data_IF_442258452954
#
_entry.id   IF_442258452954
#
_cell.length_a   1.000
_cell.length_b   1.000
_cell.length_c   1.000
_cell.angle_alpha   90.00
_cell.angle_beta   90.00
_cell.angle_gamma   90.00
#
_symmetry.space_group_name_H-M   'P 1'
#
loop_
_entity.id
_entity.type
_entity.pdbx_description
1 polymer ?
#
# COMPACT_ATOMS: atom_id res chain seq x y z
N UNK A 1 -6.06 6.16 -11.39
CA UNK A 1 -5.85 7.38 -10.81
C UNK A 1 -6.87 7.87 -9.31
N UNK A 2 -6.44 8.37 -8.95
CA UNK A 2 -6.62 9.05 -7.29
C UNK A 2 -6.12 10.53 -7.60
N UNK A 3 -7.84 10.98 -6.29
CA UNK A 3 -7.56 12.09 -6.34
C UNK A 3 -7.34 12.34 -4.77
N UNK A 4 -6.29 13.30 -4.31
CA UNK A 4 -5.67 13.13 -2.86
C UNK A 4 -6.09 14.88 -2.62
N UNK A 5 -6.35 15.18 -1.38
CA UNK A 5 -6.44 16.28 -0.84
C UNK A 5 -5.06 16.86 -0.31
N UNK A 6 -4.64 17.98 -0.49
CA UNK A 6 -3.80 18.96 -0.70
C UNK A 6 -4.16 20.39 -0.31
N UNK A 7 -3.86 20.85 0.91
CA UNK A 7 -4.44 21.82 1.35
C UNK A 7 -6.23 22.23 0.77
N UNK A 8 -6.30 23.04 0.11
CA UNK A 8 -7.41 23.22 -0.06
C UNK A 8 -7.87 23.30 -2.23
N UNK A 9 -7.28 22.19 -2.26
CA UNK A 9 -6.59 21.47 -3.43
C UNK A 9 -7.57 19.81 -3.63
N UNK A 10 -8.01 19.80 -4.51
CA UNK A 10 -7.85 17.95 -4.93
C UNK A 10 -6.77 17.97 -5.99
N UNK A 11 -5.74 17.00 -5.89
CA UNK A 11 -4.93 16.59 -7.09
C UNK A 11 -5.01 15.74 -7.24
N UNK A 12 -5.12 14.88 -9.12
CA UNK A 12 -5.07 13.64 -9.44
C UNK A 12 -3.45 13.07 -9.58
N UNK A 13 -3.59 12.10 -9.14
CA UNK A 13 -2.58 11.50 -9.03
C UNK A 13 -2.30 10.47 -9.59
N UNK A 14 -1.35 9.36 -10.82
CA UNK A 14 -1.35 8.70 -11.12
C UNK A 14 -1.14 7.74 -10.31
N UNK A 15 -1.79 6.41 -9.67
CA UNK A 15 -1.93 5.08 -9.16
C UNK A 15 -0.19 4.83 -8.95
N UNK A 16 1.14 4.88 -10.17
CA UNK A 16 1.96 4.47 -9.77
C UNK A 16 3.12 5.08 -8.98
N UNK A 17 2.64 6.57 -8.05
CA UNK A 17 3.05 7.71 -7.36
C UNK A 17 2.74 6.80 -5.92
N UNK A 18 1.99 6.31 -5.64
CA UNK A 18 1.19 5.37 -4.29
C UNK A 18 2.07 4.20 -4.44
N UNK A 19 2.50 4.42 -3.21
CA UNK A 19 3.68 3.31 -2.44
C UNK A 19 2.56 2.34 -1.36
N UNK A 20 1.77 2.96 -1.10
CA UNK A 20 0.83 2.22 -0.60
C UNK A 20 -0.25 3.32 0.02
N UNK A 21 -1.58 2.61 0.63
CA UNK A 21 -2.37 2.93 1.69
C UNK A 21 -2.74 2.00 3.19
N UNK A 22 -2.59 3.18 4.24
CA UNK A 22 -2.28 2.15 4.94
C UNK A 22 -3.77 3.74 6.12
N UNK A 23 -4.52 3.04 6.91
CA UNK A 23 -5.62 3.54 7.73
C UNK A 23 -4.60 3.65 9.02
N UNK A 24 -5.11 4.85 9.48
CA UNK A 24 -4.77 5.63 10.66
C UNK A 24 -5.86 6.21 11.01
N UNK A 25 -5.93 5.59 12.19
CA UNK A 25 -7.31 5.82 13.41
C UNK A 25 -8.52 5.55 12.27
N UNK A 26 -9.50 6.44 11.77
CA UNK A 26 -10.29 6.73 11.11
C UNK A 26 -10.13 7.13 9.76
N UNK A 27 -8.65 7.69 9.94
CA UNK A 27 -8.67 7.89 7.95
C UNK A 27 -7.86 6.74 7.52
N UNK A 28 -8.02 7.29 6.35
CA UNK A 28 -7.45 6.88 4.97
C UNK A 28 -6.28 7.50 4.45
N UNK A 29 -5.09 7.06 4.52
CA UNK A 29 -3.82 7.70 4.04
C UNK A 29 -3.07 7.36 2.75
N UNK A 30 -3.05 7.69 1.93
CA UNK A 30 -2.11 7.35 0.75
C UNK A 30 -0.63 7.80 1.03
N UNK A 31 0.61 6.85 0.81
CA UNK A 31 1.42 7.25 1.24
C UNK A 31 2.51 7.10 0.29
N UNK A 32 3.22 8.24 -0.58
CA UNK A 32 4.13 8.70 -1.62
C UNK A 32 5.71 9.15 -1.14
N UNK A 33 6.46 9.32 -2.50
CA UNK A 33 8.01 9.26 -2.03
C UNK A 33 7.44 10.94 -1.49
N UNK A 34 6.31 11.95 -1.86
CA UNK A 34 6.79 13.50 -1.25
C UNK A 34 5.92 13.77 0.04
N UNK A 35 5.31 12.80 0.57
CA UNK A 35 3.92 12.56 1.33
C UNK A 35 3.34 11.62 1.83
N UNK A 36 2.59 12.20 3.20
CA UNK A 36 1.56 11.30 3.33
C UNK A 36 0.18 12.31 3.36
N UNK A 37 -1.12 11.78 2.71
CA UNK A 37 -2.28 12.14 2.20
C UNK A 37 -3.54 11.67 2.59
N UNK A 38 -4.31 12.69 3.26
CA UNK A 38 -5.30 11.68 3.45
C UNK A 38 -6.57 11.55 1.93
N UNK A 39 -7.42 10.53 1.86
CA UNK A 39 -8.11 10.02 1.35
C UNK A 39 -9.66 9.88 1.80
N UNK A 40 -10.41 10.32 1.37
CA UNK A 40 -11.95 9.76 1.89
C UNK A 40 -12.61 8.22 1.64
N UNK A 41 -11.74 7.42 0.94
CA UNK A 41 -12.11 6.38 0.60
C UNK A 41 -11.00 5.31 2.01
N UNK A 42 -12.14 4.08 2.14
CA UNK A 42 -11.69 2.77 3.31
C UNK A 42 -10.79 2.04 2.46
N UNK A 43 -10.06 1.41 3.25
CA UNK A 43 -8.96 0.42 2.12
C UNK A 43 -9.97 -0.69 1.48
N UNK A 44 -10.93 -0.97 1.99
CA UNK A 44 -11.65 -2.09 1.40
C UNK A 44 -12.56 -1.64 0.55
N UNK A 45 -12.41 -0.10 0.12
CA UNK A 45 -13.28 0.36 -1.33
C UNK A 45 -12.12 0.42 -2.23
N UNK A 46 -10.65 0.99 -1.37
CA UNK A 46 -9.54 0.78 -2.66
C UNK A 46 -9.27 -0.42 -2.79
N UNK A 47 -9.03 -1.38 -1.97
CA UNK A 47 -8.81 -3.12 -2.63
C UNK A 47 -9.92 -3.31 -3.76
N UNK A 48 -11.10 -3.29 -3.49
CA UNK A 48 -11.76 -2.93 -4.63
C UNK A 48 -12.25 -2.62 -5.91
N UNK A 49 -11.84 -1.82 -5.89
CA UNK A 49 -11.49 -0.43 -7.02
C UNK A 49 -9.95 -0.37 -7.36
N UNK A 50 -9.46 -1.02 -7.13
CA UNK A 50 -7.64 -1.65 -7.73
C UNK A 50 -7.52 -3.00 -7.60
N UNK A 51 -8.32 -3.49 -7.45
CA UNK A 51 -8.89 -5.17 -8.02
C UNK A 51 -7.63 -5.24 -9.15
N UNK A 52 -7.70 -4.96 -10.18
CA UNK A 52 -7.18 -5.90 -11.68
C UNK A 52 -5.43 -4.66 -11.09
N UNK A 53 -5.06 -3.99 -10.25
CA UNK A 53 -3.83 -3.42 -10.12
C UNK A 53 -3.01 -4.51 -9.62
N UNK A 54 -1.84 -3.38 -9.84
CA UNK A 54 -0.51 -4.01 -8.67
C UNK A 54 -0.58 -3.71 -7.38
N UNK A 55 -1.87 -3.33 -6.69
CA UNK A 55 -2.28 -3.34 -5.14
C UNK A 55 -2.73 -4.77 -4.55
N UNK A 56 -2.07 -5.15 -3.27
CA UNK A 56 -2.46 -5.91 -2.78
C UNK A 56 -2.28 -5.89 -1.25
N UNK A 57 -3.35 -6.28 -0.65
CA UNK A 57 -3.79 -6.31 0.67
C UNK A 57 -2.49 -6.58 1.87
N UNK A 58 -1.93 -6.46 2.31
CA UNK A 58 -0.78 -6.78 3.38
C UNK A 58 -1.13 -6.97 4.61
N UNK A 59 -1.92 -6.58 5.29
CA UNK A 59 -3.07 -6.45 6.25
C UNK A 59 -4.03 -5.69 6.51
N UNK A 60 -4.72 -5.86 7.63
CA UNK A 60 -5.83 -5.38 7.73
C UNK A 60 -5.71 -3.77 7.61
N UNK A 61 -4.28 -3.10 7.88
CA UNK A 61 -4.05 -1.72 7.85
C UNK A 61 -3.44 -1.28 6.53
N UNK A 62 -3.11 -1.98 5.81
CA UNK A 62 -2.32 -1.62 4.84
C UNK A 62 -2.59 -2.36 3.29
N UNK A 63 -2.58 -1.96 2.18
CA UNK A 63 -3.00 -2.02 0.90
C UNK A 63 -1.41 -1.49 -0.26
N UNK A 64 -0.38 -2.31 -0.74
CA UNK A 64 0.42 -1.84 -1.09
C UNK A 64 0.49 -2.10 -2.57
N UNK A 65 1.70 -1.65 -3.21
CA UNK A 65 0.95 -1.12 -4.55
C UNK A 65 2.93 -2.27 -4.98
N UNK A 66 2.49 -3.49 -5.21
CA UNK A 66 3.58 -4.07 -5.31
C UNK A 66 4.73 -4.06 -6.04
N UNK A 67 4.21 -3.26 -7.50
CA UNK A 67 5.32 -2.85 -8.01
C UNK A 67 6.76 -2.11 -7.31
N UNK A 68 5.99 -1.20 -6.11
CA UNK A 68 6.94 -0.67 -5.59
C UNK A 68 7.67 -1.72 -4.66
N UNK A 69 7.53 -2.44 -4.14
CA UNK A 69 8.35 -3.52 -3.20
C UNK A 69 9.93 -2.99 -4.02
N UNK A 70 11.11 -3.85 -3.54
CA UNK A 70 12.33 -3.57 -3.88
C UNK A 70 12.96 -4.44 -2.77
N UNK A 71 12.68 -5.25 -2.15
CA UNK A 71 13.09 -6.70 -0.91
C UNK A 71 12.19 -6.76 -0.12
N UNK A 72 12.19 -8.20 0.34
CA UNK A 72 11.47 -8.85 1.63
C UNK A 72 12.15 -9.26 1.97
N UNK A 73 11.81 -9.03 3.48
CA UNK A 73 12.59 -10.35 4.27
C UNK A 73 11.58 -10.51 5.96
N UNK A 74 11.92 -12.03 5.81
CA UNK A 74 11.35 -12.54 6.89
C UNK A 74 11.33 -12.00 8.38
N UNK A 75 10.41 -11.98 9.06
CA UNK A 75 10.26 -11.67 10.27
C UNK A 75 9.27 -12.66 11.49
N UNK A 76 9.52 -11.87 12.66
CA UNK A 76 8.93 -12.84 13.76
C UNK A 76 7.36 -13.76 13.28
N UNK A 77 7.37 -14.95 13.52
CA UNK A 77 6.33 -15.44 14.07
C UNK A 77 5.27 -15.98 12.05
N UNK A 78 6.52 -15.58 11.75
CA UNK A 78 6.18 -15.82 10.13
C UNK A 78 5.13 -14.68 9.12
N UNK A 79 5.80 -13.56 9.85
CA UNK A 79 5.19 -12.18 8.88
C UNK A 79 6.42 -12.14 8.18
N UNK A 80 6.20 -11.15 7.33
CA UNK A 80 7.39 -10.55 6.41
C UNK A 80 7.73 -9.08 6.59
N UNK A 81 8.88 -8.31 6.56
CA UNK A 81 9.02 -6.72 5.92
C UNK A 81 9.29 -6.73 4.71
N UNK A 82 8.11 -5.93 3.68
CA UNK A 82 8.37 -5.71 2.44
C UNK A 82 9.18 -4.15 2.92
N UNK A 83 10.55 -3.73 2.15
CA UNK A 83 11.11 -2.62 1.67
C UNK A 83 10.43 -1.87 0.44
N UNK A 84 9.96 -0.54 0.43
CA UNK A 84 9.21 0.04 -0.31
C UNK A 84 10.38 0.83 -1.08
N UNK A 85 10.65 1.26 -2.48
CA UNK A 85 11.00 2.56 -2.85
C UNK A 85 11.07 3.44 -2.08
N UNK A 86 12.17 4.09 -1.52
CA UNK A 86 12.04 5.18 -0.75
C UNK A 86 12.30 5.06 0.72
N UNK A 87 12.86 3.82 0.76
CA UNK A 87 12.53 3.07 1.92
C UNK A 87 11.74 2.88 3.25
N UNK A 88 10.74 3.27 2.59
CA UNK A 88 9.12 2.75 3.06
C UNK A 88 9.41 1.26 3.61
N UNK A 89 8.95 1.15 5.01
CA UNK A 89 8.90 -0.70 5.21
C UNK A 89 7.33 -0.86 5.67
N UNK A 90 6.63 -2.00 5.61
CA UNK A 90 5.76 -2.13 5.68
C UNK A 90 5.37 -3.52 6.20
N UNK A 91 4.88 -4.29 7.03
CA UNK A 91 4.62 -5.23 7.56
C UNK A 91 3.42 -6.12 7.36
N UNK A 92 4.09 -7.48 6.15
CA UNK A 92 3.09 -8.41 5.75
C UNK A 92 2.41 -9.17 6.93
N UNK A 93 1.31 -9.44 6.74
CA UNK A 93 0.41 -10.09 8.14
C UNK A 93 0.69 -11.65 7.73
N UNK A 94 0.36 -12.74 8.59
CA UNK A 94 1.26 -13.99 8.61
C UNK A 94 0.37 -14.54 7.76
N UNK A 95 -0.83 -14.09 7.71
CA UNK A 95 -2.70 -14.79 7.07
C UNK A 95 -2.12 -14.37 5.84
N UNK A 96 -1.29 -13.33 5.08
CA UNK A 96 -1.45 -12.70 3.72
C UNK A 96 0.25 -13.38 2.67
N UNK A 97 1.11 -13.74 3.83
CA UNK A 97 2.16 -13.86 3.77
C UNK A 97 2.71 -14.35 2.50
N UNK A 98 2.27 -15.97 2.34
CA UNK A 98 2.34 -16.81 1.10
C UNK A 98 2.19 -16.07 0.11
N UNK A 99 0.70 -16.36 -0.25
CA UNK A 99 0.32 -15.01 -1.62
C UNK A 99 0.74 -13.58 -1.84
N UNK A 100 1.39 -13.07 -0.45
CA UNK A 100 2.23 -11.93 -1.14
C UNK A 100 3.47 -12.28 -1.76
N UNK A 101 4.06 -13.42 -1.27
CA UNK A 101 5.50 -13.41 -2.24
C UNK A 101 4.84 -14.54 -3.60
N UNK A 102 3.80 -15.26 -3.57
CA UNK A 102 3.72 -15.38 -5.04
C UNK A 102 3.40 -14.35 -6.15
N UNK A 103 2.60 -13.11 -5.42
CA UNK A 103 2.29 -11.76 -6.01
C UNK A 103 3.38 -11.11 -6.60
N UNK A 104 4.41 -11.05 -5.65
CA UNK A 104 5.83 -10.51 -6.08
C UNK A 104 6.38 -11.07 -7.52
N UNK A 105 6.94 -12.36 -6.95
CA UNK A 105 7.64 -13.41 -7.91
C UNK A 105 6.77 -13.37 -9.39
N UNK A 106 5.61 -12.91 -9.42
CA UNK A 106 4.85 -12.80 -10.70
C UNK A 106 5.20 -11.48 -11.59
N UNK A 107 6.23 -10.25 -10.68
CA UNK A 107 6.12 -8.75 -11.58
C UNK A 107 7.29 -9.56 -11.50
#
# INVERSE_FOLDING_TARGET
>A
MIFIKKENSLHKIPLDNILFFESEGRKTVAVMKSGRYEIKKTLSELEDLYSDSNFFRVSKSALVNLAKVVSVTSDVDRTLLATLTGKQIVRVSRKNANEFKERVNLL
#
